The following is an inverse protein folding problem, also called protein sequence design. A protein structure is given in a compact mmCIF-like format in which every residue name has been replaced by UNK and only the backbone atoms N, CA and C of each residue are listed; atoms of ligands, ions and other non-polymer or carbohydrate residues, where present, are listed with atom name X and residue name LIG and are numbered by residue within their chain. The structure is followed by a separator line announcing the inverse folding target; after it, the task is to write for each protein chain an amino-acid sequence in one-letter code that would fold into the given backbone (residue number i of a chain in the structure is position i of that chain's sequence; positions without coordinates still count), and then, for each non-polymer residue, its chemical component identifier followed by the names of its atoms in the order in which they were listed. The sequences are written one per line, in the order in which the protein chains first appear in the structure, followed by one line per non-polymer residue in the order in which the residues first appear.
data_IF_877991057660
#
_entry.id   IF_877991057660
#
_cell.length_a   1.000
_cell.length_b   1.000
_cell.length_c   1.000
_cell.angle_alpha   90.00
_cell.angle_beta   90.00
_cell.angle_gamma   90.00
#
_symmetry.space_group_name_H-M   'P 1'
#
loop_
_entity.id
_entity.type
_entity.pdbx_description
1 polymer ?
#
# COMPACT_ATOMS: atom_id res chain seq x y z
N UNK A 1 3.35 -15.43 -15.18
CA UNK A 1 2.39 -14.90 -15.38
C UNK A 1 2.56 -13.57 -14.90
N UNK A 2 2.69 -12.21 -15.71
CA UNK A 2 3.64 -10.89 -15.04
C UNK A 2 2.54 -9.60 -14.79
N UNK A 3 2.32 -9.29 -13.11
CA UNK A 3 1.44 -8.42 -13.28
C UNK A 3 1.85 -6.93 -13.54
N UNK A 4 1.25 -6.54 -14.33
CA UNK A 4 2.05 -5.31 -15.07
C UNK A 4 1.78 -4.19 -13.93
N UNK A 5 2.37 -3.54 -14.25
CA UNK A 5 3.04 -2.00 -13.49
C UNK A 5 2.45 -0.43 -13.98
N UNK A 6 2.45 0.62 -13.13
CA UNK A 6 2.33 2.03 -13.96
C UNK A 6 3.19 2.69 -12.78
N UNK A 7 3.33 4.17 -13.69
CA UNK A 7 4.04 5.20 -12.98
C UNK A 7 1.91 6.14 -12.18
N UNK A 8 1.98 6.65 -10.81
CA UNK A 8 1.13 7.31 -10.56
C UNK A 8 1.55 8.54 -10.04
N UNK A 9 1.18 9.84 -11.01
CA UNK A 9 1.74 11.43 -10.76
C UNK A 9 0.53 12.15 -10.00
N UNK A 10 1.11 12.60 -8.53
CA UNK A 10 -0.10 13.26 -8.48
C UNK A 10 0.57 14.65 -7.52
N UNK A 11 0.13 15.88 -8.25
CA UNK A 11 0.72 16.96 -7.18
C UNK A 11 -0.22 17.51 -6.03
N UNK A 12 0.92 17.39 -5.05
CA UNK A 12 0.31 17.84 -3.75
C UNK A 12 0.26 19.42 -3.60
N UNK A 13 -1.17 20.02 -3.06
CA UNK A 13 -1.25 21.63 -2.74
C UNK A 13 -0.93 22.13 -1.27
N UNK A 14 -0.99 22.85 -0.93
CA UNK A 14 -1.00 23.75 0.12
C UNK A 14 -2.27 24.01 0.55
N UNK A 15 -2.89 24.47 1.87
CA UNK A 15 -3.99 25.13 1.87
C UNK A 15 -4.25 26.45 1.23
N UNK A 16 -3.24 27.33 0.90
CA UNK A 16 -3.15 28.36 0.13
C UNK A 16 -3.11 27.72 -1.48
N UNK A 17 -3.54 27.21 -2.08
CA UNK A 17 -3.35 26.99 -3.16
C UNK A 17 -2.03 26.26 -3.58
N UNK A 18 -0.97 26.69 -3.63
CA UNK A 18 0.33 26.75 -3.31
C UNK A 18 0.70 25.35 -4.04
N UNK A 19 2.09 24.87 -4.59
CA UNK A 19 2.10 23.58 -4.88
C UNK A 19 3.22 23.05 -3.77
N UNK A 20 2.57 22.13 -2.71
CA UNK A 20 3.93 21.76 -1.97
C UNK A 20 4.71 20.83 -2.19
N UNK A 21 4.25 19.63 -3.13
CA UNK A 21 5.39 18.58 -3.64
C UNK A 21 4.49 17.86 -5.63
N UNK A 22 5.48 17.28 -5.80
CA UNK A 22 5.50 16.49 -6.67
C UNK A 22 5.61 15.12 -6.48
N UNK A 23 4.53 14.19 -6.50
CA UNK A 23 4.34 12.87 -6.38
C UNK A 23 4.71 11.89 -6.79
N UNK A 24 5.67 10.97 -7.27
CA UNK A 24 5.40 10.23 -8.29
C UNK A 24 5.34 8.45 -7.66
N UNK A 25 4.74 7.75 -7.71
CA UNK A 25 4.23 6.00 -7.61
C UNK A 25 4.56 5.18 -8.25
N UNK A 26 5.29 4.15 -7.74
CA UNK A 26 5.36 3.09 -9.22
C UNK A 26 3.78 2.49 -8.09
N UNK A 27 3.09 1.66 -8.72
CA UNK A 27 1.96 1.12 -8.55
C UNK A 27 1.73 -0.43 -9.66
N UNK A 28 1.41 -1.93 -8.58
CA UNK A 28 1.35 -3.10 -9.37
C UNK A 28 -0.57 -2.82 -10.17
N UNK A 29 -0.76 -3.37 -11.16
CA UNK A 29 -2.21 -3.59 -11.94
C UNK A 29 -2.86 -4.67 -11.02
N UNK A 30 -2.84 -4.84 -9.48
CA UNK A 30 -4.18 -5.80 -9.04
C UNK A 30 -4.82 -6.83 -9.81
N UNK A 31 -5.58 -5.27 -10.48
CA UNK A 31 -6.52 -5.95 -11.56
C UNK A 31 -5.97 -7.11 -12.09
N UNK A 32 -4.47 -7.40 -12.87
CA UNK A 32 -4.30 -8.16 -13.66
C UNK A 32 -3.92 -9.32 -13.15
N UNK A 33 -3.77 -9.33 -11.35
CA UNK A 33 -3.45 -10.55 -10.62
C UNK A 33 -4.23 -12.05 -10.65
N UNK A 34 -3.61 -12.86 -11.24
CA UNK A 34 -5.17 -14.38 -10.86
C UNK A 34 -4.29 -14.75 -9.09
N UNK A 35 -6.22 -15.20 -8.81
CA UNK A 35 -6.28 -15.99 -7.51
C UNK A 35 -5.15 -17.76 -7.99
N UNK A 36 -5.08 -17.66 -6.99
CA UNK A 36 -3.94 -19.51 -7.17
C UNK A 36 -2.72 -19.16 -7.47
N UNK A 37 -2.24 -18.05 -8.06
CA UNK A 37 -1.12 -17.64 -8.50
C UNK A 37 -0.43 -16.42 -7.85
N UNK A 38 -0.84 -15.50 -7.74
CA UNK A 38 -0.32 -14.52 -7.64
C UNK A 38 -0.81 -13.68 -5.84
N UNK A 39 -2.06 -14.45 -5.96
CA UNK A 39 -1.98 -14.01 -4.06
C UNK A 39 -3.24 -15.31 -3.84
N UNK A 40 -3.23 -15.62 -2.71
CA UNK A 40 -4.01 -16.67 -2.29
C UNK A 40 -5.61 -16.00 -1.29
N UNK A 41 -5.12 -15.25 -0.63
CA UNK A 41 -6.30 -14.06 0.10
C UNK A 41 -6.11 -12.41 0.02
N UNK A 42 -6.70 -11.76 0.43
CA UNK A 42 -6.91 -10.54 0.28
C UNK A 42 -7.53 -9.90 1.01
N UNK A 43 -7.66 -10.94 2.55
CA UNK A 43 -7.97 -10.27 4.13
C UNK A 43 -6.88 -9.61 4.45
N UNK A 44 -7.53 -8.22 4.92
CA UNK A 44 -6.51 -6.81 5.52
C UNK A 44 -7.53 -7.14 7.18
N UNK A 45 -6.77 -7.03 8.32
CA UNK A 45 -6.90 -6.99 9.44
C UNK A 45 -7.46 -5.74 9.52
N UNK A 46 -8.49 -5.08 10.28
CA UNK A 46 -9.14 -3.59 9.83
C UNK A 46 -9.54 -3.63 11.04
N UNK A 47 -9.56 -2.82 11.98
CA UNK A 47 -9.96 -2.56 13.15
C UNK A 47 -11.30 -1.66 13.42
N UNK A 48 -12.75 -2.02 13.79
CA UNK A 48 -14.03 -1.88 13.60
C UNK A 48 -13.48 -0.33 14.61
N UNK A 49 -14.35 0.73 13.62
CA UNK A 49 -14.27 1.64 14.11
C UNK A 49 -15.13 2.07 15.62
N UNK A 50 -16.06 0.73 16.03
CA UNK A 50 -17.01 1.11 17.11
C UNK A 50 -15.92 0.92 18.19
N UNK A 51 -14.78 -0.22 18.05
CA UNK A 51 -13.99 -0.81 19.23
C UNK A 51 -13.15 0.50 19.35
N UNK A 52 -12.38 1.13 18.53
CA UNK A 52 -11.76 2.08 18.51
C UNK A 52 -12.11 3.28 19.36
N UNK A 53 -13.50 3.89 18.97
CA UNK A 53 -14.47 4.30 19.97
C UNK A 53 -14.62 4.35 21.54
N UNK A 54 -15.06 3.00 21.56
CA UNK A 54 -15.05 2.69 22.75
C UNK A 54 -13.88 2.60 24.05
N UNK A 55 -12.65 1.90 23.35
CA UNK A 55 -11.30 1.93 23.78
C UNK A 55 -10.89 3.63 23.81
N UNK A 56 -10.82 4.62 22.78
CA UNK A 56 -10.69 6.39 23.33
C UNK A 56 -11.83 6.84 24.17
N UNK A 57 -12.95 6.82 24.32
CA UNK A 57 -14.47 6.53 25.21
C UNK A 57 -13.45 5.81 26.80
N UNK A 58 -13.07 5.08 27.05
CA UNK A 58 -12.48 4.15 28.13
C UNK A 58 -10.97 5.28 28.18
N UNK A 59 -9.96 5.54 27.22
CA UNK A 59 -9.06 6.01 27.93
C UNK A 59 -9.23 7.58 28.70
N UNK A 60 -10.14 8.10 28.04
CA UNK A 60 -10.67 9.28 28.23
C UNK A 60 -11.37 9.70 29.72
N UNK A 61 -12.01 8.62 30.21
CA UNK A 61 -13.12 7.97 31.06
C UNK A 61 -11.42 8.00 32.33
N UNK A 62 -10.62 7.05 32.03
CA UNK A 62 -9.53 6.83 32.88
C UNK A 62 -8.47 7.54 32.99
N UNK A 63 -8.47 9.02 32.23
CA UNK A 63 -7.47 9.42 32.20
C UNK A 63 -6.07 9.49 31.67
N UNK A 64 -6.37 8.27 30.80
CA UNK A 64 -4.98 7.54 30.06
C UNK A 64 -4.62 8.51 29.26
N UNK A 65 -3.18 8.88 29.12
CA UNK A 65 -2.43 9.55 27.88
C UNK A 65 -2.46 8.71 26.74
N UNK A 66 -3.02 9.87 25.27
CA UNK A 66 -3.04 8.63 24.06
C UNK A 66 -2.10 9.17 23.33
N UNK A 67 -1.07 8.64 22.51
CA UNK A 67 -0.33 8.49 21.44
C UNK A 67 -1.17 7.86 19.78
N UNK A 68 -1.18 8.83 18.76
CA UNK A 68 -1.10 8.51 17.67
C UNK A 68 0.25 8.47 16.45
N UNK A 69 0.45 7.67 16.39
CA UNK A 69 1.39 7.38 14.92
C UNK A 69 0.79 6.89 13.67
N UNK A 70 1.25 7.99 12.48
CA UNK A 70 1.04 7.50 11.37
C UNK A 70 2.50 7.14 11.07
N UNK A 71 2.32 5.89 9.99
CA UNK A 71 3.60 5.57 9.37
C UNK A 71 3.17 5.51 7.72
N UNK A 72 4.30 6.39 7.18
CA UNK A 72 4.13 7.08 5.84
C UNK A 72 4.48 5.87 5.18
N UNK A 73 4.11 5.73 4.07
CA UNK A 73 4.49 4.22 3.24
C UNK A 73 4.49 2.79 3.33
N UNK A 74 3.17 2.45 4.22
CA UNK A 74 2.95 1.19 5.25
C UNK A 74 3.19 0.03 4.44
N UNK A 75 2.88 0.17 3.20
CA UNK A 75 2.68 -1.51 2.61
C UNK A 75 3.83 -1.26 2.27
N UNK A 76 4.84 -0.33 1.98
CA UNK A 76 6.55 -0.87 1.28
C UNK A 76 7.12 -1.22 2.58
N UNK A 77 6.73 -1.33 3.74
CA UNK A 77 7.50 -1.90 4.77
C UNK A 77 7.19 -3.56 4.65
N UNK A 78 5.65 -3.75 4.68
CA UNK A 78 4.83 -4.83 4.73
C UNK A 78 5.50 -6.16 3.57
N UNK A 79 5.75 -7.24 4.68
CA UNK A 79 6.03 -8.35 3.92
C UNK A 79 5.67 -9.46 2.98
N UNK A 80 6.07 -9.57 1.36
CA UNK A 80 4.65 -10.52 0.83
C UNK A 80 5.25 -11.98 1.14
N UNK A 81 4.04 -12.57 1.22
CA UNK A 81 4.03 -14.19 1.62
C UNK A 81 4.47 -14.49 0.11
N UNK A 82 3.81 -14.18 -0.86
CA UNK A 82 3.44 -15.05 -2.12
C UNK A 82 4.46 -14.50 -2.89
N UNK A 83 4.89 -15.22 -3.72
CA UNK A 83 6.14 -14.95 -5.18
C UNK A 83 5.06 -13.50 -6.01
N UNK A 84 5.36 -13.10 -6.27
CA UNK A 84 4.85 -11.99 -7.30
C UNK A 84 6.21 -11.31 -8.07
N UNK A 85 5.87 -11.44 -9.88
CA UNK A 85 6.75 -10.54 -10.58
C UNK A 85 6.05 -9.91 -11.06
N UNK A 86 6.56 -8.74 -11.45
CA UNK A 86 6.11 -7.60 -12.11
C UNK A 86 6.77 -7.27 -13.25
N UNK A 87 5.98 -6.79 -14.42
CA UNK A 87 6.74 -6.30 -15.65
C UNK A 87 7.53 -5.14 -15.01
N UNK A 88 8.64 -4.55 -15.39
CA UNK A 88 9.37 -3.60 -15.74
C UNK A 88 8.61 -2.12 -15.65
N UNK A 89 8.84 -0.88 -14.59
CA UNK A 89 8.48 -0.16 -15.21
C UNK A 89 8.44 0.74 -16.08
N UNK A 90 7.05 0.92 -16.97
CA UNK A 90 7.67 2.16 -17.82
C UNK A 90 8.86 3.16 -17.84
N UNK A 91 9.54 3.42 -18.95
CA UNK A 91 10.99 3.95 -18.80
C UNK A 91 12.16 3.49 -18.25
N UNK A 92 12.03 2.20 -17.73
CA UNK A 92 12.79 1.36 -17.21
C UNK A 92 13.26 -0.28 -17.61
N UNK A 93 12.10 -0.73 -18.78
CA UNK A 93 12.31 -1.70 -19.49
C UNK A 93 13.45 -2.51 -20.51
N UNK A 94 13.71 -3.28 -19.82
CA UNK A 94 15.04 -3.94 -20.74
C UNK A 94 14.16 -5.47 -21.08
N UNK A 95 14.33 -5.78 -22.26
CA UNK A 95 14.65 -7.40 -23.12
C UNK A 95 14.26 -8.51 -21.95
N UNK A 96 13.69 -9.24 -22.17
CA UNK A 96 13.42 -10.35 -21.04
C UNK A 96 14.00 -10.58 -19.60
N UNK A 97 13.61 -8.93 -19.11
CA UNK A 97 13.47 -9.41 -17.58
C UNK A 97 12.72 -8.73 -16.90
N UNK A 98 12.21 -8.87 -15.77
CA UNK A 98 11.06 -8.41 -14.81
C UNK A 98 11.75 -8.06 -13.60
N UNK A 99 10.75 -7.42 -13.07
CA UNK A 99 11.17 -7.12 -11.51
C UNK A 99 10.61 -8.02 -10.61
N UNK A 100 11.31 -9.10 -9.80
CA UNK A 100 11.09 -10.09 -8.11
C UNK A 100 10.24 -8.95 -7.12
N UNK A 101 9.26 -8.28 -7.08
CA UNK A 101 8.69 -8.18 -5.54
C UNK A 101 9.24 -8.30 -4.55
N UNK A 102 10.03 -7.79 -3.51
CA UNK A 102 10.44 -7.98 -2.22
C UNK A 102 9.42 -7.79 -1.12
N UNK A 103 8.82 -6.88 -1.29
CA UNK A 103 7.86 -6.28 -0.21
C UNK A 103 6.48 -6.11 -1.11
N UNK A 104 5.54 -5.48 -0.25
CA UNK A 104 4.02 -5.09 -0.86
C UNK A 104 4.55 -3.92 -1.66
N UNK A 105 3.64 -3.83 -2.66
CA UNK A 105 3.68 -2.60 -3.10
C UNK A 105 2.07 -2.27 -3.60
N UNK A 106 1.66 -1.15 -3.55
CA UNK A 106 0.70 -0.46 -3.96
C UNK A 106 -0.11 -0.58 -5.15
N UNK A 107 -1.14 -1.11 -5.12
CA UNK A 107 -2.37 -1.78 -6.27
C UNK A 107 -1.96 -3.67 -6.31
N UNK A 108 -1.02 -4.20 -5.50
CA UNK A 108 -1.25 -5.49 -5.14
C UNK A 108 -2.90 -5.87 -4.28
N UNK A 109 -3.47 -6.99 -4.53
CA UNK A 109 -4.73 -7.33 -4.10
C UNK A 109 -4.59 -7.71 -2.49
N UNK A 110 -3.22 -8.19 -2.33
CA UNK A 110 -2.94 -8.40 -0.77
C UNK A 110 -1.69 -7.55 -0.27
N UNK A 111 -1.64 -6.08 -0.64
CA UNK A 111 -0.95 -5.59 -0.40
C UNK A 111 -1.40 -4.69 1.06
N UNK A 112 -2.73 -4.85 1.28
CA UNK A 112 -3.46 -4.15 2.83
C UNK A 112 -3.19 -5.40 4.20
N UNK A 113 -2.53 -6.61 3.72
CA UNK A 113 -2.97 -7.54 4.46
C UNK A 113 -0.78 -7.72 4.67
N UNK A 114 0.06 -7.00 4.42
CA UNK A 114 1.47 -7.06 4.31
C UNK A 114 2.21 -5.91 5.17
#
# INVERSE_FOLDING_TARGET
HLVGSKWVYTIKYKPDGSVERYKARLVAKGFSQKYGIDYLETFAPVAKMKTVRVVMSLAVMKGWRMYQLDVKNVFLNGDLEEEVYMRMPPGYEEPKKCCKLKKALYGLKQSPRA
#
